data_IF_518128132561
#
_entry.id   IF_518128132561
#
_cell.length_a   1.000
_cell.length_b   1.000
_cell.length_c   1.000
_cell.angle_alpha   90.00
_cell.angle_beta   90.00
_cell.angle_gamma   90.00
#
_symmetry.space_group_name_H-M   'P 1'
#
loop_
_entity.id
_entity.type
_entity.pdbx_description
1 polymer ?
#
# COMPACT_ATOMS: atom_id res chain seq x y z
N UNK A 1 -26.61 -1.17 55.29
CA UNK A 1 -25.77 -1.12 54.68
C UNK A 1 -26.05 0.15 53.69
N UNK A 2 -24.72 0.78 53.83
CA UNK A 2 -25.52 2.22 53.17
C UNK A 2 -25.25 2.34 51.87
N UNK A 3 -25.71 2.34 50.96
CA UNK A 3 -25.34 2.30 49.42
C UNK A 3 -24.44 3.60 49.07
N UNK A 4 -23.33 4.04 49.56
CA UNK A 4 -22.72 5.20 48.90
C UNK A 4 -23.19 5.69 47.88
N UNK A 5 -24.28 6.62 47.54
CA UNK A 5 -24.23 7.75 46.21
C UNK A 5 -22.67 7.84 45.68
N UNK A 6 -22.38 7.41 44.50
CA UNK A 6 -21.44 7.65 43.99
C UNK A 6 -21.64 9.04 43.53
N UNK A 7 -20.76 10.09 43.45
CA UNK A 7 -21.04 11.47 42.96
C UNK A 7 -20.67 11.88 41.80
N UNK A 8 -21.66 12.69 41.29
CA UNK A 8 -21.27 12.74 39.64
C UNK A 8 -19.59 13.16 39.43
N UNK A 9 -19.15 13.94 40.19
CA UNK A 9 -18.31 14.48 40.23
C UNK A 9 -17.05 13.41 40.15
N UNK A 10 -17.33 12.07 40.92
CA UNK A 10 -16.43 10.51 40.92
C UNK A 10 -16.18 10.22 39.60
N UNK A 11 -17.45 10.25 38.79
CA UNK A 11 -18.15 9.33 37.55
C UNK A 11 -16.87 10.13 36.64
N UNK A 12 -16.49 12.11 36.96
CA UNK A 12 -16.15 12.49 35.90
C UNK A 12 -14.87 12.59 35.98
N UNK A 13 -14.17 12.14 37.46
CA UNK A 13 -12.78 11.49 37.55
C UNK A 13 -12.03 10.43 37.11
N UNK A 14 -13.52 9.40 37.02
CA UNK A 14 -12.64 7.91 36.45
C UNK A 14 -13.00 7.92 35.08
N UNK A 15 -13.79 8.09 34.20
CA UNK A 15 -13.90 9.34 32.43
C UNK A 15 -12.55 9.60 32.47
N UNK A 16 -12.65 10.65 33.48
CA UNK A 16 -11.26 11.75 32.50
C UNK A 16 -10.44 10.84 32.18
N UNK A 17 -9.74 9.79 33.88
CA UNK A 17 -8.57 8.88 34.05
C UNK A 17 -8.64 7.93 32.42
N UNK A 18 -10.01 7.19 32.80
CA UNK A 18 -9.57 6.65 31.16
C UNK A 18 -9.31 6.78 30.54
N UNK A 19 -9.93 8.26 29.86
CA UNK A 19 -9.37 9.05 28.21
C UNK A 19 -8.17 9.31 28.47
N UNK A 20 -7.88 9.28 29.63
CA UNK A 20 -6.32 10.28 29.59
C UNK A 20 -5.39 8.70 29.19
N UNK A 21 -5.64 7.61 30.02
CA UNK A 21 -4.72 6.00 29.76
C UNK A 21 -4.69 5.72 28.57
N UNK A 22 -6.31 6.03 27.52
CA UNK A 22 -6.26 5.40 26.24
C UNK A 22 -5.59 6.57 25.21
N UNK A 23 -5.64 7.81 25.42
CA UNK A 23 -4.78 8.64 25.03
C UNK A 23 -3.05 8.60 25.14
N UNK A 24 -2.66 8.05 26.04
CA UNK A 24 -1.51 7.93 26.26
C UNK A 24 -0.86 6.00 25.55
N UNK A 25 -1.99 5.38 25.57
CA UNK A 25 -1.50 4.62 24.55
C UNK A 25 -2.42 4.00 23.10
N UNK A 26 -3.00 5.17 22.87
CA UNK A 26 -3.30 5.22 21.35
C UNK A 26 -1.58 5.38 20.57
N UNK A 27 -1.10 6.50 20.72
CA UNK A 27 0.20 6.39 19.52
C UNK A 27 1.32 5.01 19.65
N UNK A 28 0.91 4.23 20.92
CA UNK A 28 1.70 2.88 20.74
C UNK A 28 0.83 1.82 19.47
N UNK A 29 0.07 1.77 19.78
CA UNK A 29 -1.21 1.17 18.44
C UNK A 29 -0.91 1.86 17.14
N UNK A 30 -0.86 2.87 17.15
CA UNK A 30 -0.65 3.45 16.29
C UNK A 30 0.81 3.02 15.50
N UNK A 31 1.83 3.12 15.97
CA UNK A 31 3.28 2.31 15.67
C UNK A 31 2.98 1.36 15.45
N UNK A 32 2.61 -0.05 16.34
CA UNK A 32 2.61 -1.29 15.97
C UNK A 32 1.56 -1.65 14.95
N UNK A 33 0.78 -0.46 14.26
CA UNK A 33 -0.10 -1.01 13.28
C UNK A 33 0.16 -0.47 12.24
N UNK A 34 1.02 0.72 11.81
CA UNK A 34 1.07 1.21 10.82
C UNK A 34 2.64 1.74 10.81
N UNK A 35 3.66 1.43 11.83
CA UNK A 35 5.01 1.80 11.18
C UNK A 35 4.76 3.26 12.37
N UNK A 36 5.93 3.89 11.30
CA UNK A 36 6.03 5.44 11.68
C UNK A 36 4.91 5.97 11.35
N UNK A 37 4.01 6.95 11.63
CA UNK A 37 3.25 7.85 11.45
C UNK A 37 3.77 8.88 11.85
N UNK A 38 3.82 10.01 10.69
CA UNK A 38 4.17 11.76 10.76
C UNK A 38 3.04 12.25 11.10
N UNK A 39 3.08 13.23 11.98
CA UNK A 39 1.79 13.99 12.54
C UNK A 39 1.14 14.66 11.39
N UNK A 40 1.68 15.59 10.76
CA UNK A 40 0.44 15.30 9.65
C UNK A 40 -0.03 14.72 8.83
N UNK A 41 0.22 13.56 8.63
CA UNK A 41 -0.48 12.27 7.99
C UNK A 41 -2.03 11.85 9.27
N UNK A 42 -1.79 11.94 10.58
CA UNK A 42 -2.51 11.81 11.84
C UNK A 42 -3.78 12.99 11.57
N UNK A 43 -3.16 14.21 11.39
CA UNK A 43 -4.37 15.68 10.70
C UNK A 43 -5.13 15.21 9.84
N UNK A 44 -4.45 15.12 8.62
CA UNK A 44 -4.85 14.64 7.64
C UNK A 44 -6.38 13.11 7.58
N UNK A 45 -5.84 12.49 8.27
CA UNK A 45 -6.84 11.34 8.08
C UNK A 45 -7.64 11.78 9.42
N UNK A 46 -7.68 12.64 10.33
CA UNK A 46 -8.97 13.42 10.96
C UNK A 46 -9.44 14.05 10.81
N UNK A 47 -9.30 15.25 9.43
CA UNK A 47 -9.64 15.97 8.63
C UNK A 47 -10.75 15.12 7.22
N UNK A 48 -10.26 14.06 6.85
CA UNK A 48 -11.27 12.87 6.08
C UNK A 48 -12.34 12.19 7.36
N UNK A 49 -11.95 11.86 8.33
CA UNK A 49 -12.71 11.34 9.07
C UNK A 49 -14.37 12.69 9.59
N UNK A 50 -14.01 14.00 9.48
CA UNK A 50 -14.96 14.51 9.78
C UNK A 50 -15.75 14.86 8.88
N UNK A 51 -14.89 14.54 7.48
CA UNK A 51 -15.64 15.19 6.15
C UNK A 51 -16.76 13.65 6.11
N UNK A 52 -16.61 13.14 6.54
CA UNK A 52 -17.79 11.82 6.31
C UNK A 52 -16.63 10.96 5.13
N UNK A 53 -16.16 10.91 5.00
CA UNK A 53 -15.55 10.07 4.17
C UNK A 53 -14.25 8.99 3.94
N UNK A 54 -14.31 8.60 5.33
CA UNK A 54 -13.71 7.27 6.07
C UNK A 54 -14.93 6.18 6.62
N UNK A 55 -14.31 5.08 5.77
CA UNK A 55 -14.89 3.68 6.47
C UNK A 55 -13.45 3.00 6.79
N UNK A 56 -13.24 3.20 7.84
CA UNK A 56 -12.32 2.17 8.65
C UNK A 56 -12.51 0.71 8.08
N UNK A 57 -10.98 -0.01 7.79
CA UNK A 57 -11.16 -1.48 7.54
C UNK A 57 -11.29 -2.19 8.51
N UNK A 58 -11.98 -3.57 8.34
CA UNK A 58 -12.73 -4.10 9.57
C UNK A 58 -11.46 -4.77 10.14
N UNK A 59 -10.35 -4.71 9.95
CA UNK A 59 -8.97 -5.80 10.43
C UNK A 59 -8.39 -4.58 11.35
N UNK A 60 -8.53 -3.28 10.75
CA UNK A 60 -8.31 -1.92 11.69
C UNK A 60 -8.84 -1.54 12.96
N UNK A 61 -10.02 -1.61 12.39
CA UNK A 61 -11.17 -1.62 13.49
C UNK A 61 -11.55 -2.74 14.99
N UNK A 62 -10.95 -3.96 14.57
CA UNK A 62 -11.05 -5.06 15.36
C UNK A 62 -9.78 -5.24 16.09
N UNK A 63 -8.35 -4.64 15.55
CA UNK A 63 -7.65 -4.28 16.03
C UNK A 63 -7.62 -3.70 17.08
N UNK A 64 -8.36 -1.85 16.87
CA UNK A 64 -8.91 -1.02 17.60
C UNK A 64 -9.37 -1.21 18.71
N UNK A 65 -10.52 -2.43 18.44
CA UNK A 65 -11.37 -2.73 19.60
C UNK A 65 -10.42 -3.37 20.77
N UNK A 66 -9.97 -4.23 20.36
CA UNK A 66 -8.68 -4.86 21.35
C UNK A 66 -8.03 -4.09 21.63
N UNK A 67 -7.30 -3.40 21.02
CA UNK A 67 -6.67 -2.38 22.00
C UNK A 67 -7.00 -1.31 22.98
N UNK A 68 -8.63 -0.85 22.86
CA UNK A 68 -9.58 -0.41 23.60
C UNK A 68 -9.90 -0.89 25.15
N UNK A 69 -9.77 -2.17 24.72
CA UNK A 69 -10.38 -3.14 25.54
C UNK A 69 -9.01 -3.39 26.63
N UNK A 70 -7.74 -4.00 26.07
CA UNK A 70 -6.61 -3.83 26.94
C UNK A 70 -6.23 -2.93 27.81
N UNK A 71 -6.29 -1.60 27.07
CA UNK A 71 -5.99 -0.18 27.63
C UNK A 71 -7.13 0.70 28.91
N UNK A 72 -8.45 0.13 28.45
CA UNK A 72 -9.39 0.44 29.39
C UNK A 72 -9.49 -0.37 31.01
N UNK A 73 -8.71 -1.34 30.58
CA UNK A 73 -8.79 -3.09 31.33
C UNK A 73 -7.38 -2.65 32.42
N UNK A 74 -6.02 -1.92 31.84
CA UNK A 74 -5.40 -1.54 31.95
C UNK A 74 -5.18 -0.28 32.88
N UNK A 75 -5.71 0.72 32.57
CA UNK A 75 -6.06 2.20 33.10
C UNK A 75 -6.79 1.58 34.41
N UNK A 76 -8.22 0.85 34.00
CA UNK A 76 -8.85 0.80 35.16
C UNK A 76 -7.79 0.29 36.58
N UNK A 77 -6.72 -0.91 36.86
CA UNK A 77 -6.22 -1.37 37.39
C UNK A 77 -5.01 -0.53 38.23
N UNK A 78 -4.74 0.39 36.91
CA UNK A 78 -3.27 1.50 37.23
C UNK A 78 -4.35 2.59 38.13
N UNK A 79 -5.19 2.83 37.86
CA UNK A 79 -6.48 3.47 38.51
C UNK A 79 -6.38 3.63 39.89
N UNK A 80 -6.94 1.87 40.05
CA UNK A 80 -7.57 1.71 41.43
C UNK A 80 -6.31 1.65 42.42
N UNK A 81 -4.88 0.99 41.69
CA UNK A 81 -3.49 1.02 42.58
C UNK A 81 -3.08 2.44 42.97
N UNK A 82 -3.41 3.57 41.95
CA UNK A 82 -2.69 4.51 42.38
C UNK A 82 -4.15 5.37 43.70
N UNK A 83 -5.21 5.24 43.55
CA UNK A 83 -6.16 5.32 44.50
C UNK A 83 -5.78 4.86 45.47
N UNK A 84 -5.64 3.49 45.58
CA UNK A 84 -5.35 2.85 47.07
C UNK A 84 -4.07 3.75 47.50
N UNK A 85 -3.17 4.01 46.52
CA UNK A 85 -1.81 4.37 47.41
C UNK A 85 -1.77 6.11 47.60
N UNK A 86 -2.15 6.69 47.36
CA UNK A 86 -2.07 8.29 46.83
C UNK A 86 -3.45 9.19 46.82
N UNK A 87 -4.26 9.08 46.76
CA UNK A 87 -5.76 9.77 46.57
C UNK A 87 -6.02 10.36 47.41
N UNK A 88 -5.27 10.15 48.97
CA UNK A 88 -5.91 11.03 50.07
C UNK A 88 -5.18 12.57 50.30
N UNK A 89 -4.62 12.95 48.94
CA UNK A 89 -4.56 14.19 49.61
C UNK A 89 -4.91 15.22 48.47
N UNK A 90 -4.64 17.03 49.03
CA UNK A 90 -5.00 18.11 48.85
C UNK A 90 -5.12 18.21 46.82
N UNK A 91 -6.22 19.14 46.99
CA UNK A 91 -6.96 19.92 45.05
C UNK A 91 -5.21 20.11 44.82
N UNK A 92 -4.26 20.83 45.08
CA UNK A 92 -3.01 21.01 44.62
C UNK A 92 -2.17 20.23 43.36
N UNK A 93 -2.41 18.22 44.59
CA UNK A 93 -1.79 17.60 44.11
C UNK A 93 -2.52 17.19 42.42
N UNK A 94 -4.27 16.78 42.83
CA UNK A 94 -4.51 16.40 41.45
C UNK A 94 -4.10 17.65 39.86
N UNK A 95 -4.07 18.86 39.82
CA UNK A 95 -3.27 19.64 39.44
C UNK A 95 -2.06 18.92 38.36
N UNK A 96 -1.04 18.93 39.62
CA UNK A 96 -0.13 18.49 39.22
C UNK A 96 0.07 17.19 37.93
N UNK A 97 -0.63 15.95 38.86
CA UNK A 97 -1.19 15.01 38.18
C UNK A 97 -1.79 14.82 36.38
N UNK A 98 -2.79 16.25 36.68
CA UNK A 98 -3.58 16.35 35.46
C UNK A 98 -2.29 16.97 34.31
N UNK A 99 -1.18 17.72 34.85
CA UNK A 99 0.19 18.32 33.86
C UNK A 99 1.14 16.99 33.89
N UNK A 100 1.36 15.93 34.57
CA UNK A 100 2.55 15.04 34.35
C UNK A 100 1.11 14.07 33.44
N UNK A 101 0.25 13.66 33.13
CA UNK A 101 -0.19 13.20 32.45
C UNK A 101 -0.59 13.51 30.73
N UNK A 102 -0.73 14.90 31.10
CA UNK A 102 -0.59 15.31 29.56
C UNK A 102 0.77 15.69 28.45
N UNK A 103 1.62 15.57 29.93
CA UNK A 103 3.34 15.74 29.50
C UNK A 103 3.55 14.23 29.36
N UNK A 104 3.36 13.26 29.36
CA UNK A 104 3.39 11.93 29.45
C UNK A 104 2.63 11.36 27.54
N UNK A 105 1.58 12.25 27.87
CA UNK A 105 0.31 11.82 26.14
C UNK A 105 1.62 12.64 25.18
N UNK A 106 2.26 13.62 25.18
CA UNK A 106 2.84 14.88 24.17
C UNK A 106 4.02 13.89 24.36
N UNK A 107 4.87 13.47 25.21
CA UNK A 107 5.95 12.99 25.48
C UNK A 107 6.00 11.40 24.11
N UNK A 108 4.88 10.64 24.37
CA UNK A 108 4.38 9.58 23.66
C UNK A 108 4.14 9.52 22.34
N UNK A 109 3.16 10.54 22.06
CA UNK A 109 2.78 11.20 20.71
C UNK A 109 4.07 11.37 20.11
N UNK A 110 5.02 12.25 20.69
CA UNK A 110 6.53 12.49 19.80
C UNK A 110 7.58 11.69 19.70
N UNK A 111 7.35 10.35 20.38
CA UNK A 111 8.47 9.53 20.18
C UNK A 111 7.37 8.45 19.45
N UNK A 112 6.62 8.44 19.34
CA UNK A 112 5.69 7.56 18.22
C UNK A 112 5.03 8.03 17.00
N UNK A 113 5.06 9.16 16.88
CA UNK A 113 4.49 9.89 15.37
C UNK A 113 5.43 10.72 15.21
N UNK A 114 6.86 11.22 15.59
CA UNK A 114 7.81 12.03 14.76
C UNK A 114 7.42 13.59 14.59
N UNK A 115 6.22 13.88 15.96
CA UNK A 115 6.11 14.98 16.33
C UNK A 115 6.93 16.34 15.69
N UNK A 116 8.06 16.00 16.75
CA UNK A 116 9.25 17.30 16.49
C UNK A 116 9.27 17.23 14.53
N UNK A 117 10.21 16.18 14.13
CA UNK A 117 10.26 16.40 12.91
C UNK A 117 9.34 16.97 12.08
N UNK A 118 8.08 16.93 12.22
CA UNK A 118 6.77 17.34 11.38
C UNK A 118 6.62 18.91 11.53
N UNK A 119 7.08 19.47 13.16
CA UNK A 119 7.08 20.65 13.12
C UNK A 119 8.18 21.16 12.23
N UNK A 120 9.16 20.91 13.06
CA UNK A 120 10.52 21.45 12.75
C UNK A 120 10.84 21.41 10.59
N UNK A 121 9.91 20.80 9.96
CA UNK A 121 10.34 20.33 8.70
C UNK A 121 9.46 20.87 7.98
N UNK A 122 10.25 21.67 6.86
CA UNK A 122 9.18 22.76 6.04
C UNK A 122 9.50 21.94 4.80
N UNK A 123 8.39 21.23 4.71
CA UNK A 123 7.69 20.28 3.76
C UNK A 123 8.16 21.05 1.66
N UNK A 124 7.75 21.58 2.08
CA UNK A 124 8.13 22.93 0.75
C UNK A 124 9.67 22.74 0.45
N UNK A 125 10.63 23.18 1.15
CA UNK A 125 11.78 23.23 0.87
C UNK A 125 12.41 21.95 0.15
N UNK A 126 11.98 20.84 1.48
CA UNK A 126 12.83 19.61 0.85
C UNK A 126 12.21 18.82 -0.23
N UNK A 127 10.61 19.02 -0.24
CA UNK A 127 10.31 18.30 -1.18
C UNK A 127 10.96 18.63 -2.65
N UNK A 128 11.08 20.04 -2.90
CA UNK A 128 11.63 21.29 -4.22
C UNK A 128 13.21 20.44 -4.47
N UNK A 129 14.04 20.55 -2.98
CA UNK A 129 15.68 20.66 -3.02
C UNK A 129 15.91 19.08 -2.91
N UNK A 130 14.74 18.01 -2.70
CA UNK A 130 15.59 16.87 -2.87
C UNK A 130 14.69 15.87 -3.84
N UNK A 131 13.87 15.88 -4.05
CA UNK A 131 12.86 15.15 -5.02
C UNK A 131 12.21 15.94 -6.12
N UNK A 132 12.35 17.46 -6.60
CA UNK A 132 12.00 18.35 -7.60
C UNK A 132 13.04 18.22 -8.50
N UNK A 133 13.29 17.65 -9.97
CA UNK A 133 14.26 18.15 -11.32
C UNK A 133 13.51 18.90 -11.86
N UNK A 134 13.51 20.09 -12.22
CA UNK A 134 12.59 20.20 -13.16
C UNK A 134 13.85 20.99 -14.43
N UNK A 135 14.25 20.18 -14.88
CA UNK A 135 15.88 19.80 -15.61
C UNK A 135 14.69 19.28 -16.94
N UNK A 136 14.78 19.99 -18.28
CA UNK A 136 14.11 19.07 -19.41
C UNK A 136 14.84 17.74 -19.87
N UNK A 137 13.97 16.79 -19.93
CA UNK A 137 14.50 15.70 -19.98
C UNK A 137 14.98 15.58 -21.69
N UNK A 138 16.24 16.21 -22.14
CA UNK A 138 16.74 15.83 -23.36
C UNK A 138 17.05 14.54 -24.18
N UNK A 139 15.92 13.97 -24.71
CA UNK A 139 16.71 12.51 -25.45
C UNK A 139 16.93 13.32 -26.72
N UNK A 140 18.53 12.42 -26.80
CA UNK A 140 19.11 12.57 -27.73
C UNK A 140 19.18 11.42 -28.91
N UNK A 141 18.40 10.35 -28.25
CA UNK A 141 18.55 9.29 -28.67
C UNK A 141 17.30 8.69 -29.65
N UNK A 142 17.20 7.64 -30.20
CA UNK A 142 15.91 6.89 -30.84
C UNK A 142 15.08 6.59 -29.62
N UNK A 143 13.94 7.29 -29.62
CA UNK A 143 13.22 6.51 -28.60
C UNK A 143 13.16 4.99 -28.25
N UNK A 144 12.39 4.66 -26.88
CA UNK A 144 12.05 3.03 -26.96
C UNK A 144 10.86 3.17 -26.40
N UNK A 145 10.29 2.33 -26.76
CA UNK A 145 9.16 1.96 -25.88
C UNK A 145 9.45 1.51 -24.52
N UNK A 146 8.64 1.85 -23.55
CA UNK A 146 8.89 1.55 -22.16
C UNK A 146 8.07 0.85 -21.17
N UNK A 147 8.47 -0.59 -20.93
CA UNK A 147 7.30 -1.08 -20.10
C UNK A 147 7.78 -1.29 -18.61
N UNK A 148 6.67 -0.75 -17.73
CA UNK A 148 7.16 -0.83 -16.08
C UNK A 148 5.88 -1.57 -15.41
N UNK A 149 6.45 -3.15 -15.19
CA UNK A 149 5.80 -3.95 -14.22
C UNK A 149 5.48 -3.94 -12.84
N UNK A 150 4.54 -3.45 -11.95
CA UNK A 150 4.46 -3.53 -10.73
C UNK A 150 3.98 -5.08 -10.37
N UNK A 151 5.28 -5.61 -9.82
CA UNK A 151 4.10 -7.14 -9.58
C UNK A 151 3.85 -7.13 -7.95
N UNK A 152 2.69 -7.52 -7.59
CA UNK A 152 2.14 -7.13 -6.13
C UNK A 152 3.14 -8.05 -5.23
N UNK A 153 3.13 -7.28 -4.23
CA UNK A 153 3.95 -7.81 -2.98
C UNK A 153 5.14 -8.46 -3.28
N UNK A 154 5.68 -8.53 -4.45
CA UNK A 154 7.41 -8.82 -4.88
C UNK A 154 8.24 -8.67 -3.87
N UNK A 155 9.03 -9.61 -2.84
CA UNK A 155 9.65 -8.80 -2.41
C UNK A 155 10.75 -9.73 -2.48
N UNK A 156 12.07 -9.41 -2.32
CA UNK A 156 13.82 -10.02 -2.11
C UNK A 156 13.38 -11.32 -1.05
N UNK A 157 12.74 -11.13 0.13
CA UNK A 157 11.97 -12.65 0.47
C UNK A 157 12.06 -14.13 0.27
N UNK A 158 11.43 -13.88 -0.97
CA UNK A 158 11.56 -14.95 -1.61
C UNK A 158 11.91 -15.61 -2.24
N UNK A 159 13.38 -14.79 -2.43
CA UNK A 159 14.59 -15.49 -2.57
C UNK A 159 15.02 -16.54 -1.84
N UNK A 160 14.70 -16.48 -0.56
CA UNK A 160 15.60 -17.06 0.80
C UNK A 160 15.07 -18.82 0.60
N UNK A 161 16.12 -19.22 0.25
CA UNK A 161 16.09 -20.98 0.17
C UNK A 161 15.66 -21.69 1.47
N UNK A 162 16.12 -20.84 2.79
CA UNK A 162 15.58 -21.75 3.49
C UNK A 162 14.06 -21.55 4.38
N UNK A 163 13.89 -20.18 3.85
CA UNK A 163 12.42 -20.20 4.35
C UNK A 163 11.20 -20.92 3.34
N UNK A 164 12.03 -20.70 2.16
CA UNK A 164 11.20 -21.16 0.81
C UNK A 164 11.32 -22.60 0.35
N UNK A 165 12.40 -23.59 0.79
CA UNK A 165 13.39 -24.79 -0.36
C UNK A 165 13.91 -24.52 -1.17
N UNK A 166 13.41 -23.19 -1.84
CA UNK A 166 14.47 -22.50 -3.34
C UNK A 166 14.08 -21.15 -3.62
N UNK A 167 14.79 -20.49 -4.27
CA UNK A 167 14.65 -19.57 -4.91
C UNK A 167 13.32 -19.16 -5.32
N UNK A 168 12.19 -18.54 -5.47
CA UNK A 168 11.44 -18.29 -5.84
C UNK A 168 11.22 -17.22 -6.99
N UNK A 169 12.47 -16.60 -6.79
CA UNK A 169 12.81 -15.84 -7.86
C UNK A 169 13.51 -15.82 -9.10
N UNK A 170 14.28 -17.12 -9.65
CA UNK A 170 15.22 -17.82 -10.31
C UNK A 170 14.88 -17.82 -11.41
N UNK A 171 13.38 -18.04 -11.81
CA UNK A 171 12.99 -18.12 -13.17
C UNK A 171 13.38 -17.08 -13.60
N UNK A 172 13.45 -15.57 -12.93
CA UNK A 172 13.59 -14.18 -13.45
C UNK A 172 15.51 -14.07 -13.32
N UNK A 173 16.18 -14.32 -12.82
CA UNK A 173 17.18 -14.30 -12.81
C UNK A 173 17.89 -15.33 -14.23
N UNK A 174 17.31 -16.11 -14.56
CA UNK A 174 17.54 -17.19 -15.24
C UNK A 174 17.20 -16.29 -17.00
N UNK A 175 16.24 -15.18 -17.20
CA UNK A 175 16.22 -14.63 -18.24
C UNK A 175 17.86 -14.42 -19.26
N UNK A 176 17.29 -15.17 -20.20
CA UNK A 176 18.62 -14.86 -21.41
C UNK A 176 18.59 -13.82 -22.16
N UNK A 177 17.96 -12.50 -21.15
CA UNK A 177 17.87 -10.80 -21.78
C UNK A 177 19.54 -10.24 -21.21
N UNK A 178 20.04 -9.05 -21.55
CA UNK A 178 20.74 -8.32 -20.96
C UNK A 178 19.44 -7.49 -19.65
N UNK A 179 20.19 -7.94 -18.49
CA UNK A 179 19.80 -7.00 -17.58
C UNK A 179 20.44 -6.51 -16.41
N UNK A 180 20.25 -5.66 -15.95
CA UNK A 180 20.38 -5.22 -14.64
C UNK A 180 19.78 -5.49 -13.57
N UNK A 181 20.51 -5.37 -12.55
CA UNK A 181 19.74 -5.60 -11.04
C UNK A 181 19.64 -4.44 -10.13
N UNK A 182 18.80 -3.52 -9.80
CA UNK A 182 19.44 -2.61 -8.23
C UNK A 182 19.53 -3.22 -7.73
N UNK A 183 20.63 -3.38 -6.19
CA UNK A 183 20.76 -4.10 -5.21
C UNK A 183 20.31 -3.12 -3.90
N UNK A 184 20.13 -2.03 -4.14
CA UNK A 184 19.70 -1.50 -2.62
C UNK A 184 18.93 -0.44 -3.28
N UNK A 185 17.35 -1.14 -3.67
CA UNK A 185 16.11 -0.63 -3.47
C UNK A 185 15.35 -1.24 -2.42
N UNK A 186 14.72 -0.41 -1.57
CA UNK A 186 14.42 -0.36 -0.45
C UNK A 186 12.70 0.18 -0.32
N UNK A 187 11.72 -0.50 0.28
CA UNK A 187 10.82 0.26 0.62
C UNK A 187 10.68 1.17 1.58
N UNK A 188 10.30 2.11 1.96
CA UNK A 188 10.09 3.42 3.25
C UNK A 188 9.32 3.02 3.99
N UNK A 189 9.50 2.92 5.06
CA UNK A 189 8.61 2.40 6.17
C UNK A 189 7.52 2.85 6.43
N UNK A 190 6.43 2.02 6.49
CA UNK A 190 4.61 2.99 5.75
C UNK A 190 4.31 3.04 5.14
N UNK A 191 4.89 2.24 3.66
CA UNK A 191 4.44 2.78 2.50
C UNK A 191 3.88 1.17 1.88
N UNK A 192 3.50 0.66 2.68
CA UNK A 192 2.66 -0.60 2.36
C UNK A 192 1.63 -0.99 1.20
N UNK A 193 1.01 0.00 0.43
CA UNK A 193 0.55 -0.25 -0.49
C UNK A 193 0.17 0.09 -1.82
N UNK A 194 -0.35 0.04 -2.57
CA UNK A 194 -0.02 -0.05 -4.23
C UNK A 194 0.00 1.32 -4.69
N UNK A 195 -1.06 2.13 -4.51
CA UNK A 195 -1.00 3.80 -4.72
C UNK A 195 0.49 4.40 -3.70
N UNK A 196 0.85 3.85 -3.21
CA UNK A 196 1.71 4.63 -2.15
C UNK A 196 3.16 4.46 -3.21
N UNK A 197 3.04 2.91 -3.99
CA UNK A 197 4.48 2.60 -5.00
C UNK A 197 4.49 3.39 -6.03
N UNK A 198 2.66 3.39 -6.59
CA UNK A 198 2.74 3.71 -7.90
C UNK A 198 2.92 5.43 -7.86
N UNK A 199 3.09 6.13 -6.48
CA UNK A 199 2.96 8.01 -6.41
C UNK A 199 4.58 7.60 -6.65
N UNK A 200 5.41 7.11 -5.62
CA UNK A 200 6.51 7.14 -5.29
C UNK A 200 7.52 6.81 -6.59
N UNK A 201 7.32 5.71 -7.40
CA UNK A 201 8.05 5.35 -8.51
C UNK A 201 7.81 6.36 -9.88
N UNK A 202 6.63 6.75 -9.95
CA UNK A 202 5.96 7.65 -11.12
C UNK A 202 6.27 9.22 -10.87
N UNK A 203 6.08 9.34 -9.54
CA UNK A 203 6.51 11.09 -8.93
C UNK A 203 8.02 11.11 -8.85
N UNK A 204 9.10 10.38 -8.31
CA UNK A 204 9.83 10.63 -7.75
C UNK A 204 9.66 11.18 -6.06
N UNK A 205 8.36 10.92 -5.67
CA UNK A 205 8.13 11.54 -4.24
C UNK A 205 7.89 10.50 -3.20
N UNK A 206 8.17 11.08 -2.05
CA UNK A 206 7.47 9.71 -1.20
C UNK A 206 6.21 9.81 -1.09
N UNK A 207 5.37 9.14 -1.35
CA UNK A 207 3.86 9.55 -0.68
C UNK A 207 3.60 9.23 0.67
N UNK A 208 2.37 9.83 1.30
CA UNK A 208 2.05 9.60 2.53
C UNK A 208 1.15 8.36 2.69
N UNK A 209 1.74 7.25 3.49
CA UNK A 209 0.62 6.76 4.15
C UNK A 209 -0.48 6.64 4.44
N UNK A 210 -1.51 6.16 3.67
CA UNK A 210 -3.17 6.17 3.58
C UNK A 210 -3.50 5.00 4.86
N UNK A 211 -2.91 4.41 5.62
CA UNK A 211 -2.91 3.15 6.61
C UNK A 211 -4.45 3.42 7.07
N UNK A 212 -5.10 3.82 7.61
CA UNK A 212 -5.80 3.93 8.30
C UNK A 212 -7.19 3.62 8.66
N UNK A 213 -7.66 4.18 7.11
CA UNK A 213 -8.80 4.01 6.55
C UNK A 213 -8.68 3.34 5.15
N UNK A 214 -9.95 2.27 4.51
CA UNK A 214 -10.52 1.87 3.53
C UNK A 214 -9.89 2.70 2.17
N UNK A 215 -8.76 2.26 1.44
CA UNK A 215 -8.25 2.98 0.86
C UNK A 215 -9.11 3.21 -0.40
N UNK A 216 -10.35 2.79 -0.52
CA UNK A 216 -11.53 3.17 -1.16
C UNK A 216 -12.02 4.51 -0.79
N UNK A 217 -11.39 5.47 0.07
CA UNK A 217 -11.83 6.63 0.35
C UNK A 217 -11.11 7.80 -0.79
N UNK A 218 -10.34 6.98 -1.00
CA UNK A 218 -9.39 8.04 -1.71
C UNK A 218 -9.63 8.07 -3.76
N UNK A 219 -11.13 7.19 -4.08
CA UNK A 219 -11.73 7.39 -5.11
C UNK A 219 -12.70 8.58 -5.19
N UNK A 220 -12.33 9.78 -4.29
CA UNK A 220 -13.29 10.80 -4.07
C UNK A 220 -11.83 11.98 -4.17
N UNK A 221 -10.93 11.63 -4.51
CA UNK A 221 -9.99 12.09 -4.68
C UNK A 221 -9.58 13.15 -6.08
N UNK A 222 -10.53 13.54 -6.61
CA UNK A 222 -10.00 13.88 -7.88
C UNK A 222 -9.09 14.78 -8.78
N UNK A 223 -8.20 16.02 -7.59
CA UNK A 223 -7.40 16.29 -7.85
C UNK A 223 -6.01 15.66 -7.54
N UNK A 224 -5.30 14.57 -8.00
CA UNK A 224 -4.71 13.67 -7.20
C UNK A 224 -3.22 14.55 -7.48
N UNK A 225 -2.16 14.97 -7.14
CA UNK A 225 -0.94 15.56 -7.16
C UNK A 225 -0.86 16.71 -7.97
N UNK A 226 -1.91 17.19 -8.77
CA UNK A 226 -1.73 18.20 -9.92
C UNK A 226 -0.95 18.88 -10.15
N UNK A 227 -0.12 19.47 -8.73
CA UNK A 227 1.39 20.27 -9.22
C UNK A 227 2.68 19.23 -9.09
N UNK A 228 2.41 18.35 -9.49
CA UNK A 228 3.51 17.27 -9.80
C UNK A 228 3.49 16.97 -10.94
N UNK A 229 4.85 16.55 -11.92
CA UNK A 229 5.61 16.45 -13.00
C UNK A 229 5.58 14.55 -12.24
N UNK A 230 4.61 13.77 -13.13
CA UNK A 230 5.11 12.31 -12.94
C UNK A 230 5.49 11.47 -13.92
N UNK A 231 5.95 10.38 -14.09
CA UNK A 231 6.64 10.22 -15.59
C UNK A 231 5.34 9.93 -16.87
N UNK A 232 4.08 9.77 -16.15
CA UNK A 232 3.18 9.99 -17.47
C UNK A 232 3.12 11.21 -17.75
N UNK A 233 3.36 12.35 -17.38
CA UNK A 233 3.86 13.39 -17.59
C UNK A 233 4.86 13.60 -18.66
N UNK A 234 6.22 13.40 -18.01
CA UNK A 234 7.36 13.36 -19.07
C UNK A 234 6.73 12.70 -20.28
N UNK A 235 6.27 11.29 -20.04
CA UNK A 235 6.39 10.79 -21.34
C UNK A 235 5.34 11.39 -22.26
N UNK A 236 4.25 12.06 -21.72
CA UNK A 236 3.25 12.76 -22.94
C UNK A 236 3.88 13.88 -23.24
N UNK A 237 4.84 14.72 -22.69
CA UNK A 237 5.61 15.81 -23.10
C UNK A 237 6.90 15.12 -23.74
N UNK A 238 6.95 14.03 -23.93
CA UNK A 238 8.16 13.40 -25.13
C UNK A 238 7.05 12.25 -26.33
N UNK A 239 6.12 12.66 -26.59
CA UNK A 239 4.92 12.46 -27.46
C UNK A 239 5.25 10.51 -27.60
N UNK A 240 4.76 9.96 -26.35
CA UNK A 240 4.62 8.91 -25.70
C UNK A 240 3.53 8.69 -25.84
N UNK A 241 2.57 7.40 -26.13
CA UNK A 241 1.52 6.90 -25.95
C UNK A 241 1.54 6.48 -24.39
N UNK A 242 0.65 6.66 -23.07
CA UNK A 242 0.53 6.48 -22.17
C UNK A 242 0.02 5.29 -21.72
N UNK A 243 -0.02 3.89 -21.33
CA UNK A 243 -0.92 2.88 -21.12
C UNK A 243 -0.89 2.28 -19.81
N UNK A 244 -2.36 2.26 -19.16
CA UNK A 244 -1.89 1.45 -18.23
C UNK A 244 -2.95 0.06 -18.24
N UNK A 245 -2.66 -1.09 -17.54
CA UNK A 245 -3.08 -2.12 -17.51
C UNK A 245 -3.20 -3.12 -16.21
N UNK A 246 -4.12 -3.63 -15.24
CA UNK A 246 -4.71 -4.15 -14.38
C UNK A 246 -5.24 -4.84 -13.97
N UNK A 247 -5.23 -6.02 -13.35
CA UNK A 247 -6.32 -7.01 -13.05
C UNK A 247 -7.15 -6.80 -12.01
N UNK A 248 -7.33 -5.73 -11.45
CA UNK A 248 -8.28 -4.95 -11.03
C UNK A 248 -9.38 -3.55 -11.37
N UNK A 249 -10.28 -3.28 -10.58
CA UNK A 249 -11.19 -2.38 -10.56
C UNK A 249 -10.08 -0.86 -10.79
N UNK A 250 -9.74 0.19 -11.65
CA UNK A 250 -9.27 1.00 -11.24
C UNK A 250 -9.81 2.35 -10.06
N UNK A 251 -11.31 1.98 -10.46
CA UNK A 251 -12.16 3.22 -9.70
C UNK A 251 -11.85 2.87 -7.69
N UNK A 252 -11.03 1.30 -7.68
CA UNK A 252 -10.46 1.38 -6.36
C UNK A 252 -8.66 2.35 -5.94
N UNK A 253 -8.80 2.24 -4.81
CA UNK A 253 -7.60 3.32 -4.37
C UNK A 253 -7.14 4.99 -4.90
N UNK A 254 -7.97 5.33 -5.77
CA UNK A 254 -7.64 6.64 -6.06
C UNK A 254 -6.98 6.64 -7.83
N UNK A 255 -6.38 5.65 -8.12
CA UNK A 255 -5.68 5.40 -9.01
C UNK A 255 -6.23 5.92 -10.44
N UNK A 256 -7.36 5.44 -10.93
CA UNK A 256 -8.02 6.69 -11.75
C UNK A 256 -7.66 8.40 -11.96
N UNK A 257 -8.12 8.74 -10.65
CA UNK A 257 -7.84 10.32 -10.79
C UNK A 257 -5.92 10.05 -10.98
N UNK A 258 -5.42 9.56 -10.51
CA UNK A 258 -3.66 9.46 -10.18
C UNK A 258 -3.53 9.84 -12.04
N UNK A 259 -4.08 8.40 -12.75
CA UNK A 259 -3.49 8.65 -14.00
C UNK A 259 -4.35 9.19 -15.06
N UNK A 260 -5.60 9.82 -14.73
CA UNK A 260 -5.80 10.97 -15.58
C UNK A 260 -5.47 12.24 -15.15
N UNK A 261 -5.26 12.58 -14.05
CA UNK A 261 -4.16 13.78 -13.74
C UNK A 261 -2.89 13.87 -14.02
N UNK A 262 -2.36 12.52 -14.98
CA UNK A 262 -1.18 12.61 -15.41
C UNK A 262 -0.61 12.41 -16.78
N UNK A 263 -1.76 12.83 -17.31
CA UNK A 263 -1.60 12.26 -19.10
C UNK A 263 -2.07 10.83 -19.30
N UNK A 264 -2.75 9.88 -18.32
CA UNK A 264 -3.04 8.50 -18.85
C UNK A 264 -4.46 8.87 -19.64
N UNK A 265 -4.50 8.98 -21.06
CA UNK A 265 -6.57 8.84 -21.27
C UNK A 265 -7.38 7.54 -20.76
N UNK A 266 -8.58 7.84 -20.74
CA UNK A 266 -9.31 6.99 -19.94
C UNK A 266 -9.75 5.95 -21.30
N UNK A 267 -9.28 5.72 -22.31
CA UNK A 267 -9.67 5.18 -23.77
C UNK A 267 -8.18 4.20 -23.56
N UNK A 268 -6.63 4.30 -23.10
CA UNK A 268 -5.65 3.96 -22.57
C UNK A 268 -5.52 3.11 -21.27
N UNK A 269 -6.63 2.96 -20.59
CA UNK A 269 -6.38 2.54 -19.74
C UNK A 269 -7.23 1.33 -19.57
N UNK A 270 -6.75 0.04 -19.08
CA UNK A 270 -7.37 -1.42 -19.74
C UNK A 270 -7.26 -2.15 -18.02
N UNK A 271 -8.56 -2.02 -17.18
CA UNK A 271 -8.75 -2.36 -15.91
C UNK A 271 -9.45 -3.90 -16.45
N UNK A 272 -9.92 -4.61 -15.24
CA UNK A 272 -10.62 -6.01 -15.36
C UNK A 272 -11.93 -5.81 -15.68
N UNK A 273 -12.46 -5.21 -16.14
CA UNK A 273 -14.21 -4.89 -16.35
C UNK A 273 -13.61 -4.25 -17.90
N UNK A 274 -12.62 -3.73 -18.61
CA UNK A 274 -12.24 -3.61 -20.02
C UNK A 274 -11.73 -4.74 -20.52
N UNK A 275 -10.89 -5.71 -19.81
CA UNK A 275 -10.06 -6.69 -20.43
C UNK A 275 -11.21 -7.82 -19.97
N UNK A 276 -12.18 -7.72 -19.56
CA UNK A 276 -13.73 -9.04 -19.92
C UNK A 276 -14.06 -8.67 -20.84
N UNK A 277 -14.62 -7.33 -21.37
CA UNK A 277 -15.53 -6.64 -22.82
C UNK A 277 -14.50 -6.90 -23.83
N UNK A 278 -13.47 -7.67 -23.60
CA UNK A 278 -12.01 -7.80 -25.26
C UNK A 278 -12.00 -9.26 -25.17
N UNK A 279 -12.86 -10.13 -23.98
CA UNK A 279 -12.54 -11.68 -23.95
C UNK A 279 -11.84 -11.84 -23.46
N UNK A 280 -11.24 -11.34 -22.53
CA UNK A 280 -10.14 -12.33 -21.44
C UNK A 280 -10.81 -12.47 -20.51
N UNK A 281 -10.28 -14.28 -19.96
CA UNK A 281 -10.91 -14.57 -18.65
C UNK A 281 -10.88 -14.04 -17.85
N UNK A 282 -12.17 -13.86 -16.82
CA UNK A 282 -12.03 -13.40 -15.54
C UNK A 282 -11.78 -14.94 -14.36
N UNK A 283 -11.51 -14.61 -13.07
CA UNK A 283 -11.70 -15.45 -12.42
C UNK A 283 -12.75 -15.02 -11.21
N UNK A 284 -13.59 -15.91 -10.64
CA UNK A 284 -14.70 -15.55 -9.30
C UNK A 284 -13.56 -15.74 -7.53
N UNK A 285 -12.75 -15.80 -7.89
CA UNK A 285 -11.90 -15.44 -6.44
C UNK A 285 -12.30 -14.05 -5.72
N UNK A 286 -13.00 -14.24 -4.69
CA UNK A 286 -12.63 -13.46 -3.49
C UNK A 286 -12.05 -12.92 -2.79
N UNK A 287 -11.01 -11.87 -3.47
CA UNK A 287 -9.74 -11.32 -2.23
C UNK A 287 -10.58 -10.41 -1.49
N UNK A 288 -9.85 -10.83 -0.75
CA UNK A 288 -10.40 -9.89 0.64
C UNK A 288 -12.03 -9.76 1.14
N UNK A 289 -12.29 -10.78 0.92
CA UNK A 289 -13.70 -11.36 1.54
C UNK A 289 -14.84 -10.88 0.54
N UNK A 290 -14.53 -9.95 -0.11
CA UNK A 290 -15.73 -9.58 -0.92
C UNK A 290 -15.97 -10.19 -2.14
N UNK A 291 -16.89 -10.79 -2.55
CA UNK A 291 -17.35 -11.85 -3.84
C UNK A 291 -17.66 -10.50 -4.54
N UNK A 292 -16.61 -10.00 -5.40
CA UNK A 292 -16.79 -8.77 -6.46
C UNK A 292 -17.62 -9.56 -7.37
N UNK A 293 -18.14 -9.27 -8.00
CA UNK A 293 -19.27 -10.27 -9.11
C UNK A 293 -18.17 -10.35 -10.54
N UNK A 294 -17.34 -9.50 -10.65
CA UNK A 294 -16.98 -9.43 -11.94
C UNK A 294 -15.36 -9.89 -11.27
N UNK A 295 -15.03 -10.72 -10.25
CA UNK A 295 -13.54 -11.01 -10.46
C UNK A 295 -12.25 -10.06 -10.36
N UNK A 296 -11.14 -10.68 -9.94
CA UNK A 296 -10.08 -10.69 -10.37
C UNK A 296 -9.71 -11.12 -12.01
N UNK A 297 -8.40 -10.57 -12.23
CA UNK A 297 -7.58 -11.48 -13.12
C UNK A 297 -6.72 -11.95 -13.01
N UNK A 298 -5.95 -13.29 -13.40
CA UNK A 298 -4.68 -13.91 -13.16
C UNK A 298 -4.10 -13.07 -13.74
N UNK A 299 -2.72 -13.18 -13.28
CA UNK A 299 -1.53 -12.52 -13.91
C UNK A 299 -1.15 -13.10 -14.94
N UNK A 300 -1.23 -14.67 -15.41
CA UNK A 300 -0.79 -15.44 -16.72
C UNK A 300 -1.80 -14.85 -17.87
N UNK A 301 -2.94 -14.36 -17.40
CA UNK A 301 -3.93 -13.95 -18.24
C UNK A 301 -3.41 -12.06 -18.69
N UNK A 302 -3.47 -12.12 -17.33
CA UNK A 302 -3.27 -10.38 -18.02
C UNK A 302 -1.98 -10.17 -18.61
N UNK A 303 -0.91 -10.52 -18.74
CA UNK A 303 0.21 -10.69 -19.39
C UNK A 303 0.09 -10.81 -20.62
N UNK A 304 -0.95 -12.19 -21.11
CA UNK A 304 -1.40 -12.45 -22.13
C UNK A 304 -2.01 -10.96 -23.07
N UNK A 305 -2.94 -10.62 -22.19
CA UNK A 305 -3.66 -9.46 -22.56
C UNK A 305 -2.52 -8.06 -23.06
N UNK A 306 -1.60 -8.05 -22.17
CA UNK A 306 -0.86 -6.74 -22.06
C UNK A 306 0.64 -7.24 -23.28
N UNK A 307 0.61 -8.31 -23.71
CA UNK A 307 1.43 -8.50 -24.92
C UNK A 307 0.67 -8.94 -26.47
N UNK A 308 -0.82 -8.70 -26.03
CA UNK A 308 -1.73 -8.23 -27.32
C UNK A 308 -1.66 -6.89 -27.87
N UNK A 309 -1.87 -6.00 -26.74
CA UNK A 309 -2.14 -4.53 -26.32
C UNK A 309 -0.20 -3.88 -27.09
N UNK A 310 0.75 -5.00 -26.05
CA UNK A 310 1.89 -4.53 -26.97
C UNK A 310 2.15 -4.71 -28.49
N UNK A 311 1.85 -5.68 -28.90
CA UNK A 311 1.74 -6.06 -30.33
C UNK A 311 1.25 -4.90 -31.07
N UNK A 312 -0.18 -4.64 -31.00
CA UNK A 312 -1.14 -3.78 -31.72
C UNK A 312 -0.92 -2.61 -31.32
N UNK A 313 0.34 -1.60 -30.39
CA UNK A 313 0.76 -0.62 -30.38
C UNK A 313 1.96 -0.26 -31.19
N UNK A 314 2.93 -1.52 -31.19
CA UNK A 314 4.45 -2.16 -31.90
C UNK A 314 3.91 -1.51 -33.21
N UNK A 315 2.31 -1.92 -33.56
CA UNK A 315 2.26 -1.75 -35.48
C UNK A 315 2.02 0.11 -35.61
N UNK A 316 1.87 0.79 -34.45
CA UNK A 316 2.10 2.33 -34.80
C UNK A 316 3.33 3.07 -34.79
N UNK A 317 3.65 4.56 -35.13
CA UNK A 317 4.44 5.22 -35.16
C UNK A 317 5.08 5.32 -33.40
N UNK A 318 4.48 5.97 -33.23
CA UNK A 318 4.92 6.46 -31.55
C UNK A 318 5.30 5.60 -30.60
N UNK A 319 6.07 5.80 -30.12
CA UNK A 319 6.38 5.06 -29.35
C UNK A 319 5.43 4.87 -28.03
N UNK A 320 5.18 3.81 -26.98
CA UNK A 320 4.36 3.92 -26.12
C UNK A 320 5.06 3.77 -24.74
N UNK A 321 4.85 4.12 -23.73
CA UNK A 321 4.94 3.94 -22.24
C UNK A 321 3.98 3.15 -21.37
N UNK A 322 3.75 1.66 -20.67
CA UNK A 322 3.33 0.70 -20.19
C UNK A 322 3.40 0.64 -18.93
N UNK A 323 2.08 0.54 -18.11
CA UNK A 323 2.65 0.26 -16.67
C UNK A 323 1.78 -0.55 -16.72
N UNK A 324 2.16 -1.98 -16.20
CA UNK A 324 1.18 -2.98 -15.88
C UNK A 324 1.36 -3.61 -14.39
N UNK A 325 0.04 -3.79 -13.45
CA UNK A 325 -0.20 -4.28 -12.10
C UNK A 325 -0.24 -5.50 -12.64
N UNK A 326 -0.05 -6.47 -11.67
CA UNK A 326 -0.88 -7.59 -11.28
C UNK A 326 -1.25 -7.88 -9.82
N UNK A 327 -1.53 -8.95 -9.69
CA UNK A 327 -2.61 -9.01 -8.38
C UNK A 327 -2.46 -10.38 -7.78
N UNK A 328 -2.27 -11.56 -8.42
CA UNK A 328 -2.05 -12.73 -7.73
C UNK A 328 -1.24 -13.15 -5.98
N UNK A 329 -0.09 -12.55 -6.40
CA UNK A 329 0.42 -12.57 -5.06
C UNK A 329 0.14 -11.41 -3.67
N UNK A 330 -1.20 -11.22 -4.39
CA UNK A 330 -1.52 -10.04 -2.58
C UNK A 330 -1.71 -10.93 -1.45
N UNK A 331 -1.04 -10.18 -0.53
CA UNK A 331 -1.13 -11.11 0.91
C UNK A 331 -2.58 -11.33 1.03
N UNK A 332 -3.03 -12.06 2.32
CA UNK A 332 -1.68 -12.65 2.98
C UNK A 332 -1.43 -13.83 2.12
N UNK A 333 -1.98 -14.62 1.29
CA UNK A 333 -2.09 -15.83 0.84
C UNK A 333 -1.79 -16.02 -0.73
N UNK A 334 -2.07 -14.81 -1.88
CA UNK A 334 -2.21 -15.16 -2.48
C UNK A 334 -2.79 -15.71 -3.34
N UNK A 335 -3.19 -15.59 -4.89
CA UNK A 335 -4.34 -16.53 -5.46
C UNK A 335 -3.84 -17.18 -6.81
N UNK A 336 -3.04 -17.99 -6.99
CA UNK A 336 -2.43 -18.75 -7.56
C UNK A 336 -3.44 -19.14 -8.78
N UNK A 337 -3.32 -19.12 -10.40
CA UNK A 337 -4.04 -19.81 -11.47
C UNK A 337 -4.14 -20.85 -11.04
N UNK A 338 -5.62 -21.42 -10.44
CA UNK A 338 -5.66 -23.10 -10.86
C UNK A 338 -4.98 -23.59 -12.22
N UNK A 339 -5.26 -22.95 -12.96
CA UNK A 339 -4.67 -24.11 -14.33
C UNK A 339 -2.88 -24.06 -14.06
N UNK A 340 -2.20 -22.97 -13.45
CA UNK A 340 -0.62 -23.48 -13.04
C UNK A 340 -0.84 -24.25 -12.03
N UNK A 341 -1.67 -23.89 -11.09
CA UNK A 341 -1.65 -24.97 -9.45
C UNK A 341 -1.98 -26.82 -10.29
N UNK A 342 -2.65 -26.80 -10.92
CA UNK A 342 -2.71 -28.26 -11.75
C UNK A 342 -1.78 -29.01 -12.92
N UNK A 343 -0.91 -27.76 -12.92
CA UNK A 343 0.62 -28.31 -13.62
C UNK A 343 1.37 -28.89 -12.61
N UNK A 344 1.64 -28.49 -11.65
CA UNK A 344 2.00 -28.33 -10.14
C UNK A 344 1.54 -29.32 -9.55
N UNK A 345 0.56 -29.78 -9.66
CA UNK A 345 -0.31 -30.16 -8.06
C UNK A 345 -1.28 -31.73 -8.85
N UNK A 346 -1.34 -32.71 -9.05
CA UNK A 346 -2.15 -33.68 -9.20
C UNK A 346 -3.43 -33.67 -8.05
N UNK A 347 -4.18 -32.68 -7.45
CA UNK A 347 -4.95 -32.68 -6.04
C UNK A 347 -6.28 -31.88 -6.78
N UNK A 348 -7.34 -32.83 -6.43
CA UNK A 348 -8.70 -32.93 -6.78
C UNK A 348 -8.94 -31.34 -5.99
N UNK A 349 -8.27 -31.48 -4.85
CA UNK A 349 -8.46 -29.59 -3.85
C UNK A 349 -7.59 -28.72 -4.07
N UNK A 350 -7.61 -28.28 -5.21
CA UNK A 350 -6.70 -26.96 -5.59
C UNK A 350 -6.72 -26.04 -4.53
N UNK A 351 -7.67 -25.32 -4.58
CA UNK A 351 -7.71 -24.71 -3.63
C UNK A 351 -7.37 -24.43 -2.43
N UNK A 352 -7.21 -25.89 -1.70
CA UNK A 352 -6.05 -25.79 -0.55
C UNK A 352 -4.89 -25.47 -0.91
N UNK A 353 -3.91 -25.47 -2.09
CA UNK A 353 -2.81 -24.90 -2.77
C UNK A 353 -2.74 -23.59 -2.59
N UNK A 354 -3.68 -22.76 -2.40
CA UNK A 354 -3.89 -21.39 -2.35
C UNK A 354 -2.56 -20.82 -1.46
N UNK A 355 -1.54 -20.52 -1.87
CA UNK A 355 -0.33 -20.04 -0.78
C UNK A 355 0.25 -19.44 -1.49
N UNK A 356 0.87 -18.08 -0.34
CA UNK A 356 1.86 -16.98 -0.79
C UNK A 356 3.27 -18.04 -2.35
N UNK A 357 3.20 -18.62 -1.74
CA UNK A 357 4.49 -19.31 -2.34
C UNK A 357 4.08 -20.04 -3.40
N UNK A 358 2.79 -19.99 -3.95
CA UNK A 358 2.11 -21.16 -5.33
C UNK A 358 2.40 -19.65 -5.80
N UNK A 359 1.24 -18.89 -5.49
CA UNK A 359 1.14 -17.52 -6.15
C UNK A 359 2.51 -16.78 -6.65
N UNK A 360 3.76 -16.90 -5.93
CA UNK A 360 4.99 -16.66 -6.50
C UNK A 360 5.07 -17.28 -7.38
N UNK A 361 5.70 -18.27 -7.29
CA UNK A 361 5.93 -19.49 -8.28
C UNK A 361 5.24 -19.43 -9.52
N UNK A 362 3.84 -19.54 -9.92
CA UNK A 362 2.82 -18.69 -10.71
C UNK A 362 3.14 -17.82 -10.97
N UNK A 363 3.24 -16.50 -10.47
CA UNK A 363 3.35 -15.18 -11.17
C UNK A 363 4.81 -14.95 -11.89
N UNK A 364 5.71 -15.23 -10.86
CA UNK A 364 7.05 -15.04 -11.66
C UNK A 364 7.59 -16.30 -12.78
N UNK A 365 6.33 -17.20 -12.86
CA UNK A 365 7.00 -18.36 -13.89
C UNK A 365 6.41 -17.53 -15.58
N UNK A 366 4.72 -17.01 -14.98
CA UNK A 366 4.35 -16.13 -16.16
C UNK A 366 4.93 -15.11 -16.80
N UNK A 367 5.44 -14.02 -15.70
CA UNK A 367 6.38 -12.67 -15.91
C UNK A 367 7.46 -13.50 -16.56
N UNK A 368 8.61 -14.45 -16.47
CA UNK A 368 9.57 -14.80 -16.94
C UNK A 368 9.21 -14.75 -19.11
N UNK A 369 7.89 -16.07 -18.98
CA UNK A 369 7.62 -16.44 -19.74
C UNK A 369 7.52 -14.97 -20.92
N UNK A 370 6.51 -13.77 -20.50
CA UNK A 370 6.27 -12.74 -20.95
C UNK A 370 7.32 -12.09 -21.29
N UNK A 371 8.17 -11.56 -20.66
CA UNK A 371 9.70 -10.97 -20.78
C UNK A 371 9.99 -11.77 -22.12
N UNK A 372 10.45 -13.09 -21.82
CA UNK A 372 10.81 -13.85 -23.18
C UNK A 372 9.71 -13.52 -24.36
N UNK A 373 8.95 -13.67 -24.30
CA UNK A 373 8.13 -13.32 -25.22
C UNK A 373 8.40 -11.81 -26.09
N UNK A 374 8.28 -11.01 -25.28
CA UNK A 374 8.84 -9.88 -25.75
C UNK A 374 10.08 -9.22 -26.24
N UNK A 375 10.89 -9.99 -25.71
CA UNK A 375 12.29 -10.26 -26.32
C UNK A 375 12.35 -10.89 -27.52
N UNK A 376 11.66 -11.58 -28.04
CA UNK A 376 11.80 -12.35 -29.10
C UNK A 376 10.62 -11.27 -30.43
N UNK A 377 10.37 -10.32 -29.99
CA UNK A 377 9.56 -9.33 -30.69
C UNK A 377 10.84 -8.10 -31.62
N UNK A 378 12.24 -8.65 -31.06
CA UNK A 378 13.41 -7.90 -31.61
C UNK A 378 13.02 -6.65 -31.88
N UNK A 379 12.11 -5.89 -31.07
CA UNK A 379 12.03 -4.17 -31.24
C UNK A 379 12.40 -3.87 -29.81
N UNK A 380 12.90 -2.28 -30.35
CA UNK A 380 13.34 -1.79 -28.87
C UNK A 380 12.65 -1.79 -27.54
N UNK A 381 12.29 -2.09 -26.34
CA UNK A 381 11.56 -1.97 -25.61
C UNK A 381 12.59 -2.00 -24.50
N UNK A 382 12.22 -1.43 -23.34
CA UNK A 382 13.22 -1.33 -22.58
C UNK A 382 12.21 -1.87 -21.35
N UNK A 383 12.19 -2.59 -20.26
CA UNK A 383 11.40 -3.27 -19.31
C UNK A 383 12.01 -3.28 -17.88
N UNK A 384 11.71 -2.55 -16.53
CA UNK A 384 11.52 -2.53 -15.70
C UNK A 384 10.70 -3.19 -14.80
N UNK A 385 11.35 -4.25 -13.97
CA UNK A 385 9.95 -5.48 -13.11
C UNK A 385 10.50 -4.80 -11.70
N UNK A 386 9.68 -4.09 -10.76
CA UNK A 386 9.65 -4.11 -9.70
C UNK A 386 8.80 -4.86 -8.90
N UNK A 387 8.35 -5.06 -7.38
CA UNK A 387 7.49 -5.37 -6.48
C UNK A 387 7.01 -3.63 -6.04
N UNK A 388 5.66 -3.98 -6.37
CA UNK A 388 5.12 -3.14 -5.74
C UNK A 388 5.29 -2.49 -4.08
N UNK A 389 5.14 -3.24 -3.36
CA UNK A 389 5.67 -2.66 -1.82
C UNK A 389 5.86 -3.86 -1.21
N UNK A 390 7.28 -3.90 -0.22
CA UNK A 390 7.27 -5.68 0.47
C UNK A 390 6.24 -6.19 1.02
N UNK A 391 6.34 -7.84 0.97
CA UNK A 391 5.47 -8.64 1.26
C UNK A 391 5.33 -8.66 2.95
N UNK A 392 4.14 -8.04 3.14
CA UNK A 392 3.71 -8.02 4.64
C UNK A 392 4.00 -9.14 5.48
N UNK A 393 5.40 -10.01 6.55
CA UNK A 393 5.37 -10.91 6.85
C UNK A 393 4.92 -11.02 8.53
N UNK A 394 4.59 -11.59 8.98
CA UNK A 394 3.52 -11.51 10.23
C UNK A 394 4.76 -12.00 11.20
N UNK A 395 6.16 -11.59 11.00
CA UNK A 395 7.21 -11.76 11.74
C UNK A 395 7.34 -10.31 12.59
N UNK A 396 6.96 -9.04 11.39
CA UNK A 396 6.85 -7.39 11.60
C UNK A 396 5.26 -7.21 11.79
N UNK A 397 4.68 -7.90 12.65
CA UNK A 397 3.19 -6.97 13.29
C UNK A 397 3.17 -7.45 14.35
#
# INVERSE_FOLDING_TARGET
MFKKKITFKKIFEIIFYLISFLLIFLPFWFKKKFGVVYFDQLIFHLELFFKGNLVADAQVQKSLYKWLIISSVTSTYVYLFFKKKFLKKNNFTKIKELISFFLIFVLSLSYNTALFESITFNKNDFIEKNYYFDEPINVQNKKKNLILIYVESLDQIFADKKKYGSNLLQPLYNLKVDANEMKNFYQIPGYSFTINSLVATQCGIPAKPIGFFKASSLKNIKNFLPNIKCLGDYTNDLNYKNLFITSDEIENFGVKYFLLNHKYLDSNIYDVKKLKKLGYETSNFAWRGNKNKDGGMHDDVLLKASYDIIKKNLSNSEPFFMSIYTLDTHSPKGYPNPKCLKSMFDDPEIEKKFTIKNSVICTVSALSQFVSKISDLNEPIDIIILGDHAYPSSDES
#
